data_IF_959904090102
#
_entry.id   IF_959904090102
#
_cell.length_a   1.000
_cell.length_b   1.000
_cell.length_c   1.000
_cell.angle_alpha   90.00
_cell.angle_beta   90.00
_cell.angle_gamma   90.00
#
_symmetry.space_group_name_H-M   'P 1'
#
loop_
_entity.id
_entity.type
_entity.pdbx_description
1 polymer ?
#
# COMPACT_ATOMS: atom_id res chain seq x y z
N UNK A 1 2.14 -19.08 7.23
CA UNK A 1 1.84 -17.59 6.86
C UNK A 1 2.86 -16.66 7.45
N UNK A 2 4.32 -16.45 6.91
CA UNK A 2 5.33 -15.22 7.34
C UNK A 2 4.42 -14.53 6.93
N UNK A 3 4.30 -13.48 8.34
CA UNK A 3 4.09 -12.24 8.54
C UNK A 3 4.53 -10.96 7.59
N UNK A 4 3.72 -10.35 7.05
CA UNK A 4 4.76 -9.18 6.21
C UNK A 4 5.80 -8.70 6.85
N UNK A 5 5.62 -8.64 8.28
CA UNK A 5 6.47 -8.66 9.25
C UNK A 5 7.96 -9.02 9.43
N UNK A 6 7.82 -10.49 9.18
CA UNK A 6 8.75 -11.32 8.91
C UNK A 6 9.92 -11.22 7.68
N UNK A 7 9.19 -10.76 6.93
CA UNK A 7 9.67 -10.61 5.53
C UNK A 7 10.26 -9.55 5.41
N UNK A 8 10.24 -8.15 5.75
CA UNK A 8 10.64 -6.88 6.33
C UNK A 8 11.78 -6.78 7.31
N UNK A 9 11.76 -7.38 8.09
CA UNK A 9 13.15 -7.82 8.87
C UNK A 9 14.22 -8.43 9.02
N UNK A 10 14.38 -8.57 7.34
CA UNK A 10 16.03 -8.98 6.80
C UNK A 10 16.74 -8.00 6.91
N UNK A 11 17.42 -8.13 8.34
CA UNK A 11 18.68 -6.74 8.69
C UNK A 11 19.83 -7.45 7.50
N UNK A 12 20.19 -6.17 6.82
CA UNK A 12 21.20 -6.14 5.91
C UNK A 12 22.56 -5.96 7.11
N UNK A 13 23.25 -7.01 7.59
CA UNK A 13 24.53 -6.85 7.90
C UNK A 13 25.59 -6.44 7.37
N UNK A 14 26.32 -5.20 7.59
CA UNK A 14 27.25 -5.00 7.17
C UNK A 14 28.65 -4.82 7.60
N UNK A 15 29.73 -5.21 7.16
CA UNK A 15 30.93 -5.46 7.98
C UNK A 15 31.77 -4.75 7.53
N UNK A 16 32.25 -3.95 8.90
CA UNK A 16 33.05 -2.58 8.93
C UNK A 16 34.34 -3.36 9.16
N UNK A 17 35.33 -3.07 8.00
CA UNK A 17 37.01 -3.61 7.44
C UNK A 17 37.76 -2.51 8.88
N UNK A 18 37.55 -1.05 9.42
CA UNK A 18 38.57 -0.99 10.57
C UNK A 18 38.28 -1.50 11.65
N UNK A 19 37.20 -1.78 12.07
CA UNK A 19 36.68 -1.91 13.40
C UNK A 19 36.43 -3.76 13.48
N UNK A 20 36.43 -4.18 12.34
CA UNK A 20 36.37 -5.81 12.40
C UNK A 20 35.02 -6.60 12.88
N UNK A 21 34.57 -5.80 12.66
CA UNK A 21 33.03 -6.13 13.27
C UNK A 21 31.78 -6.44 12.76
N UNK A 22 30.83 -7.19 12.68
CA UNK A 22 29.17 -7.01 12.20
C UNK A 22 28.34 -6.36 12.61
N UNK A 23 28.45 -5.25 11.74
CA UNK A 23 27.74 -4.16 12.44
C UNK A 23 26.41 -3.75 11.49
N UNK A 24 24.94 -4.56 12.74
CA UNK A 24 23.52 -4.05 12.27
C UNK A 24 22.93 -2.96 11.35
N UNK A 25 23.06 -2.37 10.02
CA UNK A 25 22.60 -1.30 9.93
C UNK A 25 21.02 -1.18 8.75
N UNK A 26 20.47 -0.41 9.49
CA UNK A 26 19.08 -0.11 9.03
C UNK A 26 19.14 0.85 8.18
N UNK A 27 18.91 0.43 6.80
CA UNK A 27 19.02 0.83 5.30
C UNK A 27 17.91 2.10 5.15
N UNK A 28 18.48 3.34 5.27
CA UNK A 28 17.96 4.74 4.94
C UNK A 28 17.74 5.56 6.64
N UNK A 29 18.85 5.66 7.10
CA UNK A 29 19.17 6.50 8.09
C UNK A 29 20.05 6.92 8.74
N UNK A 30 20.92 7.74 9.11
CA UNK A 30 22.01 7.23 9.97
C UNK A 30 21.39 8.07 11.26
N UNK A 31 21.42 7.02 11.83
CA UNK A 31 21.36 6.70 13.38
C UNK A 31 23.45 6.10 13.27
N UNK A 32 23.62 5.92 12.72
CA UNK A 32 25.44 5.34 13.10
C UNK A 32 25.89 6.76 13.42
N UNK A 33 25.62 7.03 14.92
CA UNK A 33 26.52 7.89 15.91
C UNK A 33 27.80 6.92 15.93
N UNK A 34 28.31 6.22 14.38
CA UNK A 34 29.23 5.69 14.65
C UNK A 34 30.02 6.08 13.41
N UNK A 35 31.18 6.58 13.22
CA UNK A 35 31.52 6.81 12.52
C UNK A 35 31.76 7.37 10.71
N UNK A 36 32.27 8.45 10.70
CA UNK A 36 32.60 9.80 9.76
C UNK A 36 32.80 8.87 8.18
N UNK A 37 32.96 7.37 8.29
CA UNK A 37 33.77 6.80 7.25
C UNK A 37 33.04 5.67 6.39
N UNK A 38 31.69 5.83 6.17
CA UNK A 38 30.72 5.32 4.95
C UNK A 38 30.79 5.95 3.72
N UNK A 39 32.33 5.52 3.50
CA UNK A 39 31.90 5.36 1.76
C UNK A 39 30.83 4.83 1.27
N UNK A 40 29.27 4.60 0.52
CA UNK A 40 28.84 3.44 0.29
C UNK A 40 29.13 2.47 -0.41
N UNK A 41 30.10 1.62 -0.15
CA UNK A 41 30.38 -0.13 -0.83
C UNK A 41 28.59 -0.14 -0.66
N UNK A 42 28.43 -0.18 -2.29
CA UNK A 42 28.04 -1.32 -2.53
C UNK A 42 27.14 -2.68 -2.00
N UNK A 43 26.05 -1.54 -1.48
CA UNK A 43 24.91 -2.07 -0.93
C UNK A 43 24.36 -2.24 -2.14
N UNK A 44 24.95 -3.34 -2.93
CA UNK A 44 24.88 -3.42 -4.37
C UNK A 44 23.66 -3.86 -5.09
N UNK A 45 23.25 -2.90 -5.90
CA UNK A 45 22.05 -3.30 -7.11
C UNK A 45 21.37 -4.49 -6.85
N UNK A 46 22.11 -5.71 -6.83
CA UNK A 46 21.79 -6.73 -6.77
C UNK A 46 21.09 -7.33 -5.31
N UNK A 47 21.56 -6.93 -4.26
CA UNK A 47 20.45 -6.95 -2.74
C UNK A 47 18.49 -6.00 -2.82
N UNK A 48 18.89 -5.00 -3.74
CA UNK A 48 17.72 -4.11 -3.71
C UNK A 48 16.68 -4.41 -5.02
N UNK A 49 17.26 -5.44 -6.12
CA UNK A 49 16.73 -6.38 -6.82
C UNK A 49 16.48 -7.55 -6.21
N UNK A 50 17.32 -8.28 -5.62
CA UNK A 50 16.46 -9.28 -4.98
C UNK A 50 15.63 -8.49 -3.68
N UNK A 51 15.14 -8.12 -2.64
CA UNK A 51 14.51 -7.51 -2.32
C UNK A 51 13.28 -7.15 -2.89
N UNK A 52 13.17 -6.14 -4.00
CA UNK A 52 12.45 -5.92 -4.75
C UNK A 52 11.39 -7.14 -5.75
N UNK A 53 11.97 -8.23 -5.56
CA UNK A 53 11.46 -9.01 -5.94
C UNK A 53 10.76 -10.08 -4.69
N UNK A 54 11.34 -10.13 -3.57
CA UNK A 54 10.25 -10.42 -2.72
C UNK A 54 9.41 -9.56 -2.21
N UNK A 55 9.53 -8.23 -2.09
CA UNK A 55 8.30 -7.31 -2.04
C UNK A 55 7.74 -7.51 -3.65
N UNK A 56 7.41 -8.11 -4.72
CA UNK A 56 6.46 -8.11 -6.11
C UNK A 56 6.00 -9.33 -5.53
N UNK A 57 5.95 -10.34 -4.99
CA UNK A 57 5.29 -11.29 -4.39
C UNK A 57 4.40 -11.05 -3.58
N UNK A 58 4.12 -9.63 -2.86
CA UNK A 58 3.32 -9.51 -1.90
C UNK A 58 2.28 -8.08 -2.88
N UNK A 59 1.02 -8.84 -2.54
CA UNK A 59 -0.17 -8.00 -3.22
C UNK A 59 -0.74 -7.28 -2.31
N UNK A 60 -1.02 -5.89 -2.56
CA UNK A 60 -1.82 -5.08 -2.02
C UNK A 60 -3.01 -4.84 -2.13
N UNK A 61 -3.86 -4.62 -1.60
CA UNK A 61 -5.30 -3.90 -2.12
C UNK A 61 -5.53 -2.56 -1.78
N UNK A 62 -5.13 -1.80 -2.80
CA UNK A 62 -5.27 -0.52 -2.21
C UNK A 62 -6.80 0.08 -2.29
N UNK A 63 -7.26 0.42 -1.09
CA UNK A 63 -8.46 0.96 -0.53
C UNK A 63 -8.82 3.14 -0.37
N UNK A 64 -9.86 2.77 -0.83
CA UNK A 64 -9.68 4.97 -1.08
C UNK A 64 -11.66 5.12 -0.56
N UNK A 65 -11.71 6.26 0.01
CA UNK A 65 -13.24 6.97 -0.65
C UNK A 65 -13.63 6.88 -2.02
N UNK A 66 -14.32 6.41 -2.97
CA UNK A 66 -14.90 7.74 -4.06
C UNK A 66 -15.84 7.83 -4.18
N UNK A 67 -16.74 7.69 -3.69
CA UNK A 67 -18.14 8.53 -3.75
C UNK A 67 -18.17 9.62 -3.46
N UNK A 68 -18.55 10.68 -4.37
CA UNK A 68 -19.03 12.10 -3.63
C UNK A 68 -19.78 13.06 -4.58
N UNK A 69 -20.29 13.95 -4.25
CA UNK A 69 -21.70 14.94 -5.09
C UNK A 69 -20.54 15.49 -6.43
N UNK A 70 -19.84 15.90 -6.21
CA UNK A 70 -19.02 16.81 -7.03
C UNK A 70 -18.11 15.82 -7.68
N UNK A 71 -18.51 15.81 -9.29
CA UNK A 71 -17.39 14.73 -10.32
C UNK A 71 -15.49 15.09 -9.92
N UNK A 72 -15.29 16.42 -9.32
CA UNK A 72 -13.86 16.74 -9.41
C UNK A 72 -13.29 16.16 -8.75
N UNK A 73 -13.84 16.64 -7.47
CA UNK A 73 -13.53 15.31 -6.05
C UNK A 73 -13.08 14.42 -6.06
N UNK A 74 -14.35 13.49 -7.17
CA UNK A 74 -13.96 11.72 -7.74
C UNK A 74 -12.37 11.55 -8.78
N UNK A 75 -12.24 12.71 -9.41
CA UNK A 75 -11.64 12.96 -10.39
C UNK A 75 -9.89 12.77 -9.32
N UNK A 76 -10.19 13.69 -8.24
CA UNK A 76 -8.75 14.27 -7.36
C UNK A 76 -8.44 12.56 -6.62
N UNK A 77 -9.23 12.43 -6.21
CA UNK A 77 -9.14 10.64 -5.56
C UNK A 77 -8.65 9.88 -6.29
N UNK A 78 -9.39 9.71 -7.22
CA UNK A 78 -8.86 8.58 -8.30
C UNK A 78 -7.11 9.14 -8.54
N UNK A 79 -6.70 10.53 -8.59
CA UNK A 79 -5.42 10.83 -8.63
C UNK A 79 -4.83 10.17 -8.23
N UNK A 80 -5.08 10.82 -6.78
CA UNK A 80 -4.36 10.54 -5.62
C UNK A 80 -4.11 8.90 -5.29
N UNK A 81 -4.89 7.89 -5.39
CA UNK A 81 -5.10 6.55 -5.28
C UNK A 81 -3.85 6.15 -6.43
N UNK A 82 -3.93 6.61 -7.85
CA UNK A 82 -2.67 6.24 -9.22
C UNK A 82 -1.47 6.56 -8.38
N UNK A 83 -0.92 7.97 -7.68
CA UNK A 83 -0.44 8.07 -7.21
C UNK A 83 0.53 7.25 -6.25
N UNK A 84 -0.36 7.05 -5.23
CA UNK A 84 -0.11 6.12 -3.73
C UNK A 84 -0.05 4.70 -4.61
N UNK A 85 -0.49 3.71 -5.96
CA UNK A 85 -0.75 3.17 -5.85
C UNK A 85 0.93 2.51 -6.89
N UNK A 86 1.31 4.09 -8.07
CA UNK A 86 2.72 4.28 -8.12
C UNK A 86 3.67 4.06 -7.12
N UNK A 87 3.63 4.57 -6.17
CA UNK A 87 4.58 4.35 -4.75
C UNK A 87 4.82 3.18 -4.67
N UNK A 88 3.56 2.47 -4.30
CA UNK A 88 3.46 0.71 -4.59
C UNK A 88 4.42 -0.11 -5.31
N UNK A 89 4.45 0.70 -6.57
CA UNK A 89 4.99 -0.12 -7.61
C UNK A 89 6.77 0.34 -7.25
N UNK A 90 6.70 1.60 -7.56
CA UNK A 90 7.98 1.74 -7.43
C UNK A 90 8.96 1.06 -6.33
N UNK A 91 8.31 0.92 -5.01
CA UNK A 91 8.80 0.18 -4.15
C UNK A 91 9.14 -1.54 -4.12
N UNK A 92 8.27 -1.74 -5.25
CA UNK A 92 8.73 -3.18 -5.85
C UNK A 92 7.22 -4.25 -5.32
N UNK A 93 6.45 -3.75 -5.02
CA UNK A 93 4.95 -4.13 -4.44
C UNK A 93 4.09 -4.05 -5.51
N UNK A 94 3.02 -5.73 -5.95
CA UNK A 94 2.26 -5.66 -6.53
C UNK A 94 0.79 -4.94 -6.00
N UNK A 95 0.01 -4.07 -6.98
CA UNK A 95 -0.54 -3.00 -6.46
C UNK A 95 -1.92 -3.31 -7.24
N UNK A 96 -2.69 -3.65 -6.44
CA UNK A 96 -4.53 -3.78 -6.89
C UNK A 96 -5.40 -2.40 -6.36
N UNK A 97 -5.49 -1.49 -7.50
CA UNK A 97 -5.92 -0.51 -7.09
C UNK A 97 -7.76 -0.46 -7.54
N UNK A 98 -8.74 -1.07 -6.75
CA UNK A 98 -10.29 -0.97 -7.76
C UNK A 98 -10.90 0.50 -8.02
N UNK A 99 -10.47 1.69 -7.87
CA UNK A 99 -10.94 2.60 -7.71
C UNK A 99 -10.26 2.85 -9.42
N UNK A 100 -8.49 2.84 -9.32
CA UNK A 100 -7.97 3.36 -10.71
C UNK A 100 -8.38 2.63 -11.83
N UNK A 101 -8.82 1.12 -11.45
CA UNK A 101 -9.18 -0.01 -12.68
C UNK A 101 -10.35 0.47 -12.91
N UNK A 102 -11.81 0.70 -12.13
CA UNK A 102 -12.82 0.91 -12.42
C UNK A 102 -13.30 2.37 -12.98
N UNK A 103 -12.31 3.43 -12.30
CA UNK A 103 -12.81 4.46 -12.77
C UNK A 103 -12.55 4.69 -14.35
N UNK A 104 -11.48 4.25 -14.92
CA UNK A 104 -11.06 3.92 -15.96
C UNK A 104 -12.16 3.37 -16.81
N UNK A 105 -12.23 1.61 -16.33
CA UNK A 105 -13.22 0.88 -17.10
C UNK A 105 -14.58 1.04 -17.63
N UNK A 106 -15.43 2.07 -16.97
CA UNK A 106 -16.36 2.08 -16.57
C UNK A 106 -16.74 3.34 -17.61
N UNK A 107 -16.06 4.08 -17.89
CA UNK A 107 -15.85 5.30 -19.44
C UNK A 107 -16.19 4.32 -20.91
N UNK A 108 -15.57 2.94 -21.00
CA UNK A 108 -15.94 2.80 -22.08
C UNK A 108 -17.24 1.34 -21.86
N UNK A 109 -17.73 1.78 -21.07
CA UNK A 109 -18.92 0.53 -21.25
C UNK A 109 -20.01 1.63 -21.73
N UNK A 110 -20.76 0.83 -22.36
CA UNK A 110 -22.74 1.38 -22.82
C UNK A 110 -22.86 1.84 -21.85
N UNK A 111 -22.93 3.22 -21.40
CA UNK A 111 -23.49 3.88 -20.52
C UNK A 111 -25.01 3.64 -20.04
N UNK A 112 -25.72 3.44 -21.24
CA UNK A 112 -27.23 3.49 -20.50
C UNK A 112 -27.26 2.18 -20.02
N UNK A 113 -26.66 0.82 -20.29
CA UNK A 113 -26.82 -0.20 -20.01
C UNK A 113 -26.29 -0.45 -18.43
N UNK A 114 -25.26 0.33 -18.77
CA UNK A 114 -24.24 0.29 -17.48
C UNK A 114 -25.05 0.61 -16.09
N UNK A 115 -25.57 2.08 -16.22
CA UNK A 115 -25.62 3.02 -15.35
C UNK A 115 -27.55 2.40 -14.71
N UNK A 116 -28.01 1.51 -15.79
CA UNK A 116 -29.39 1.12 -15.22
C UNK A 116 -28.76 -0.11 -14.30
N UNK A 117 -27.94 -0.78 -14.46
CA UNK A 117 -27.72 -1.48 -13.36
C UNK A 117 -26.80 -1.32 -12.71
N UNK A 118 -26.26 -0.49 -12.28
CA UNK A 118 -25.57 0.50 -10.99
C UNK A 118 -26.70 1.40 -10.14
N UNK A 119 -27.55 1.39 -10.58
CA UNK A 119 -28.92 2.44 -10.03
C UNK A 119 -29.92 0.89 -9.29
N UNK A 120 -29.97 -0.05 -10.28
CA UNK A 120 -30.20 -1.46 -9.48
C UNK A 120 -29.70 -2.13 -8.33
N UNK A 121 -28.16 -1.97 -8.49
CA UNK A 121 -27.89 -2.98 -7.38
C UNK A 121 -26.55 -2.08 -6.96
N UNK A 122 -26.20 -0.95 -6.91
CA UNK A 122 -25.92 0.15 -5.78
C UNK A 122 -24.29 -0.31 -5.12
N UNK A 123 -24.44 -0.27 -4.36
CA UNK A 123 -22.76 -1.11 -3.82
C UNK A 123 -22.67 -2.30 -4.01
N UNK A 124 -23.83 -2.96 -3.71
CA UNK A 124 -23.55 -4.45 -4.08
C UNK A 124 -22.93 -4.77 -4.91
N UNK A 125 -23.17 -4.15 -6.10
CA UNK A 125 -22.25 -4.73 -7.24
C UNK A 125 -20.77 -4.27 -7.23
N UNK A 126 -20.36 -3.54 -6.40
CA UNK A 126 -19.06 -3.49 -6.36
C UNK A 126 -18.46 -4.46 -5.64
N UNK A 127 -19.22 -4.09 -4.53
CA UNK A 127 -18.99 -5.64 -3.01
C UNK A 127 -18.46 -6.55 -3.63
N UNK A 128 -19.30 -7.55 -4.37
CA UNK A 128 -18.91 -8.70 -4.63
C UNK A 128 -17.77 -8.99 -5.78
N UNK A 129 -17.36 -8.28 -6.15
CA UNK A 129 -16.17 -8.30 -7.07
C UNK A 129 -14.75 -7.70 -6.36
N UNK A 130 -15.03 -6.35 -5.43
CA UNK A 130 -13.79 -6.12 -4.53
C UNK A 130 -13.82 -6.84 -3.41
N UNK A 131 -14.50 -7.36 -2.68
CA UNK A 131 -14.21 -8.24 -2.05
C UNK A 131 -13.82 -9.96 -2.15
N UNK A 132 -14.04 -9.97 -3.36
CA UNK A 132 -13.47 -10.86 -3.92
C UNK A 132 -11.63 -11.06 -4.35
N UNK A 133 -11.30 -9.95 -4.69
CA UNK A 133 -10.12 -9.81 -5.69
C UNK A 133 -9.66 -9.63 -3.78
N UNK A 134 -10.08 -8.87 -3.25
CA UNK A 134 -9.48 -8.29 -1.93
C UNK A 134 -9.20 -9.78 -1.33
N UNK A 135 -9.88 -10.75 -1.19
CA UNK A 135 -9.09 -12.19 -0.55
C UNK A 135 -8.22 -12.65 -0.94
N UNK A 136 -7.68 -12.40 -2.20
CA UNK A 136 -6.64 -13.13 -2.85
C UNK A 136 -5.06 -12.16 -2.43
N UNK A 137 -5.53 -10.89 -1.96
CA UNK A 137 -4.53 -10.18 -1.91
C UNK A 137 -3.72 -10.34 -0.22
N UNK A 138 -2.58 -10.36 0.08
CA UNK A 138 -1.96 -10.36 1.43
C UNK A 138 -1.97 -9.33 2.47
N UNK A 139 -2.31 -7.68 2.09
CA UNK A 139 -2.68 -7.23 2.88
C UNK A 139 -4.38 -5.96 2.18
N UNK A 140 -4.67 -5.16 2.69
CA UNK A 140 -5.26 -3.72 2.47
C UNK A 140 -4.11 -2.97 3.09
N UNK A 141 -4.28 -1.70 2.25
CA UNK A 141 -3.71 -0.22 2.37
C UNK A 141 -5.34 0.77 2.29
N UNK A 142 -5.50 1.01 3.18
CA UNK A 142 -6.33 2.22 3.29
C UNK A 142 -5.65 3.75 2.91
N UNK A 143 -6.49 4.19 1.76
CA UNK A 143 -5.40 5.67 1.31
C UNK A 143 -6.64 6.75 2.22
N UNK A 144 -6.14 7.50 3.44
CA UNK A 144 -6.76 8.42 4.26
C UNK A 144 -7.30 9.46 3.70
N UNK A 145 -7.72 9.59 2.68
CA UNK A 145 -8.05 10.79 1.66
C UNK A 145 -9.64 11.41 2.80
N UNK A 146 -9.86 12.69 2.22
CA UNK A 146 -11.45 12.99 3.41
C UNK A 146 -12.77 12.30 3.04
N UNK A 147 -13.43 11.63 4.07
CA UNK A 147 -14.19 11.39 3.61
C UNK A 147 -13.80 9.52 3.83
N UNK A 148 -12.79 9.18 4.00
CA UNK A 148 -12.28 7.98 3.73
C UNK A 148 -13.02 6.93 5.27
N UNK A 149 -13.52 7.65 6.18
CA UNK A 149 -13.77 7.17 7.49
C UNK A 149 -15.27 6.48 7.19
N UNK A 150 -15.88 7.62 6.61
CA UNK A 150 -17.25 7.14 6.10
C UNK A 150 -17.77 6.19 4.57
N UNK A 151 -16.85 6.24 4.66
CA UNK A 151 -16.85 5.23 2.93
C UNK A 151 -17.27 4.04 3.19
N UNK A 152 -19.12 3.53 2.86
CA UNK A 152 -18.91 2.00 2.64
C UNK A 152 -18.42 1.24 2.37
N UNK A 153 -17.74 1.69 1.12
CA UNK A 153 -16.73 0.38 0.53
C UNK A 153 -15.29 0.39 1.54
N UNK A 154 -15.11 1.35 1.74
CA UNK A 154 -13.61 0.96 2.72
C UNK A 154 -14.08 0.57 4.06
N UNK A 155 -15.63 0.74 5.04
CA UNK A 155 -15.92 -0.09 5.94
C UNK A 155 -16.03 -1.36 5.80
N UNK A 156 -16.42 -1.79 4.71
CA UNK A 156 -16.40 -3.25 3.88
C UNK A 156 -15.51 -4.02 3.82
N UNK A 157 -14.36 -3.08 3.47
CA UNK A 157 -13.49 -4.01 3.05
C UNK A 157 -12.71 -4.18 4.41
N UNK A 158 -12.46 -2.96 5.26
CA UNK A 158 -11.84 -3.34 6.33
C UNK A 158 -12.63 -4.26 6.99
N UNK A 159 -13.77 -4.61 7.45
CA UNK A 159 -14.58 -5.82 8.53
C UNK A 159 -14.13 -7.43 7.45
N UNK A 160 -14.57 -6.67 6.16
CA UNK A 160 -13.69 -8.06 5.54
C UNK A 160 -12.22 -8.94 5.91
N UNK A 161 -11.70 -8.04 5.97
CA UNK A 161 -10.01 -8.40 6.03
C UNK A 161 -10.55 -8.90 7.71
N UNK A 162 -10.43 -8.14 8.59
CA UNK A 162 -10.73 -8.42 10.11
C UNK A 162 -11.25 -10.12 10.48
N UNK A 163 -12.45 -10.29 9.87
CA UNK A 163 -13.17 -11.52 9.70
C UNK A 163 -12.23 -12.85 9.00
N UNK A 164 -11.26 -12.18 7.71
CA UNK A 164 -10.59 -12.79 7.32
C UNK A 164 -9.31 -13.12 7.38
N UNK A 165 -8.77 -12.27 8.97
CA UNK A 165 -7.31 -12.07 9.08
C UNK A 165 -6.45 -11.85 8.12
N UNK A 166 -6.58 -10.62 7.01
CA UNK A 166 -6.07 -10.12 6.17
C UNK A 166 -5.38 -9.08 6.97
N UNK A 167 -4.57 -8.91 7.38
CA UNK A 167 -3.56 -7.92 7.40
C UNK A 167 -4.39 -6.25 7.23
N UNK A 168 -4.59 -5.04 7.82
CA UNK A 168 -4.98 -3.97 7.14
C UNK A 168 -4.09 -2.27 7.60
N UNK A 169 -3.79 -1.80 6.92
CA UNK A 169 -3.48 -0.53 7.16
C UNK A 169 -3.84 0.55 6.85
N UNK A 170 -3.43 1.59 7.46
CA UNK A 170 -4.09 2.96 7.40
C UNK A 170 -2.80 3.93 6.50
N UNK A 171 -3.26 4.89 5.85
CA UNK A 171 -2.02 5.44 5.14
C UNK A 171 -2.50 6.43 5.06
N UNK A 172 -1.63 8.09 5.46
CA UNK A 172 -2.01 9.21 5.32
C UNK A 172 -0.65 9.64 4.23
N UNK A 173 -1.59 10.38 3.31
CA UNK A 173 -0.10 11.09 2.22
C UNK A 173 0.72 12.22 2.69
N UNK A 174 0.08 13.07 3.77
CA UNK A 174 1.11 14.16 4.48
C UNK A 174 2.44 13.07 5.48
N UNK A 175 1.82 11.66 5.69
CA UNK A 175 2.92 11.14 6.64
C UNK A 175 3.75 10.14 5.36
N UNK A 176 3.31 10.30 3.89
CA UNK A 176 3.88 9.27 3.02
C UNK A 176 4.99 10.04 2.28
N UNK A 177 6.02 9.85 2.68
CA UNK A 177 7.10 10.74 1.89
C UNK A 177 7.76 9.32 1.16
N UNK A 178 7.55 10.11 -0.45
CA UNK A 178 8.56 9.26 -1.31
C UNK A 178 9.87 8.51 -1.25
N UNK A 179 10.63 9.42 -0.01
CA UNK A 179 12.19 8.80 0.05
C UNK A 179 12.17 7.98 1.10
N UNK A 180 11.37 7.26 1.56
CA UNK A 180 11.03 7.05 2.97
C UNK A 180 10.05 5.35 2.77
N UNK A 181 9.54 5.45 2.00
CA UNK A 181 8.47 3.87 1.68
C UNK A 181 8.63 3.20 2.46
N UNK A 182 10.22 2.72 2.33
CA UNK A 182 11.02 1.54 2.67
C UNK A 182 11.39 1.84 4.22
N UNK A 183 11.24 2.87 4.72
CA UNK A 183 11.37 3.02 6.47
C UNK A 183 9.96 2.90 6.88
N UNK A 184 9.15 3.70 6.27
CA UNK A 184 7.21 3.91 6.90
C UNK A 184 7.22 2.20 7.00
N UNK A 185 7.40 1.01 5.53
CA UNK A 185 7.06 -0.41 5.68
C UNK A 185 7.84 -0.65 6.72
N UNK A 186 9.12 -0.66 7.21
CA UNK A 186 9.98 -1.23 8.12
C UNK A 186 9.52 -0.87 9.72
N UNK A 187 9.37 -0.10 10.16
CA UNK A 187 9.06 1.14 11.44
C UNK A 187 7.34 0.02 11.42
N UNK A 188 6.81 -0.75 11.23
CA UNK A 188 5.17 -1.10 11.12
C UNK A 188 4.56 -0.19 9.94
N UNK A 189 4.49 -1.06 8.99
CA UNK A 189 3.05 -0.26 8.45
C UNK A 189 1.88 0.08 9.46
N UNK A 190 1.59 1.60 9.74
CA UNK A 190 0.79 2.17 10.47
C UNK A 190 -0.37 1.27 11.14
N UNK A 191 -0.20 0.96 12.42
CA UNK A 191 -0.64 -0.05 13.69
C UNK A 191 -1.58 0.79 14.18
N UNK A 192 -2.58 1.89 13.54
CA UNK A 192 -3.78 1.87 14.26
C UNK A 192 -4.94 1.17 13.82
N UNK A 193 -5.73 0.73 15.03
CA UNK A 193 -6.82 -0.25 14.78
C UNK A 193 -7.34 1.26 13.76
N UNK A 194 -8.63 0.72 13.37
CA UNK A 194 -10.03 1.78 12.55
C UNK A 194 -10.76 2.01 13.89
N UNK A 195 -10.50 2.83 14.47
CA UNK A 195 -10.96 3.56 15.61
C UNK A 195 -12.43 4.00 14.99
N UNK A 196 -13.75 3.59 14.53
CA UNK A 196 -15.02 4.44 14.30
C UNK A 196 -15.02 4.91 15.95
#
# INVERSE_FOLDING_TARGET
MKSLESNMTKIVRLWCRECDTEQDHYFYGTTAECCECLEPRDVLKEDLKEMKKELSDILIYLAGPYAHKDPRVRVERFKELNEAAGWFLEAGFSVFSPISQNHSIIRHLPQEKFNHKLEEAGWDFWKRKDLRILKECDAMVVLCLEGWSESTGVRAGWDFCKENNIPSYILNMEEFNRKNIINSLRSGFIKEPFNG
#
